data_IF_615090158212
#
_entry.id   IF_615090158212
#
_cell.length_a   1.000
_cell.length_b   1.000
_cell.length_c   1.000
_cell.angle_alpha   90.00
_cell.angle_beta   90.00
_cell.angle_gamma   90.00
#
_symmetry.space_group_name_H-M   'P 1'
#
loop_
_entity.id
_entity.type
_entity.pdbx_description
1 polymer ?
#
# COMPACT_ATOMS: atom_id res chain seq x y z
N UNK A 1 -27.66 -21.75 1.06
CA UNK A 1 -26.52 -22.05 1.70
C UNK A 1 -25.85 -23.48 1.35
N UNK A 2 -24.44 -23.04 0.97
CA UNK A 2 -23.56 -24.34 0.21
C UNK A 2 -22.64 -24.40 0.82
N UNK A 3 -22.12 -25.34 1.75
CA UNK A 3 -21.74 -26.13 2.52
C UNK A 3 -19.91 -26.74 1.88
N UNK A 4 -19.02 -25.87 1.90
CA UNK A 4 -17.33 -26.87 1.65
C UNK A 4 -17.30 -27.35 2.16
N UNK A 5 -17.27 -29.07 1.73
CA UNK A 5 -16.88 -29.95 2.94
C UNK A 5 -15.27 -30.59 1.86
N UNK A 6 -14.38 -30.71 2.58
CA UNK A 6 -13.67 -31.72 2.39
C UNK A 6 -12.06 -32.46 1.43
N UNK A 7 -11.47 -32.61 1.39
CA UNK A 7 -10.17 -32.96 2.21
C UNK A 7 -8.69 -33.00 1.43
N UNK A 8 -7.54 -32.83 2.06
CA UNK A 8 -6.82 -33.74 1.56
C UNK A 8 -5.22 -33.31 2.45
N UNK A 9 -4.46 -34.00 2.15
CA UNK A 9 -3.22 -34.38 3.43
C UNK A 9 -2.29 -33.31 3.16
N UNK A 10 -1.75 -33.40 4.76
CA UNK A 10 -0.77 -32.35 4.40
C UNK A 10 0.60 -32.93 4.22
N UNK A 11 1.47 -32.26 3.75
CA UNK A 11 3.09 -32.74 3.61
C UNK A 11 3.56 -30.97 3.93
N UNK A 12 4.37 -31.47 5.08
CA UNK A 12 5.25 -30.54 5.92
C UNK A 12 6.66 -30.33 4.79
N UNK A 13 7.02 -29.12 4.29
CA UNK A 13 8.27 -28.43 4.43
C UNK A 13 9.29 -27.72 4.65
N UNK A 14 10.20 -27.99 5.97
CA UNK A 14 10.77 -27.41 6.35
C UNK A 14 12.12 -26.87 5.57
N UNK A 15 11.92 -25.26 5.75
CA UNK A 15 12.72 -24.27 5.24
C UNK A 15 13.61 -23.65 6.08
N UNK A 16 14.33 -23.53 7.21
CA UNK A 16 15.43 -23.03 7.89
C UNK A 16 16.94 -23.23 7.74
N UNK A 17 17.72 -22.88 7.59
CA UNK A 17 19.34 -22.67 7.24
C UNK A 17 19.51 -22.33 5.53
N UNK A 18 20.78 -21.00 5.31
CA UNK A 18 21.83 -21.19 5.55
C UNK A 18 22.21 -20.19 5.48
N UNK A 19 23.07 -18.68 6.58
CA UNK A 19 24.29 -19.11 6.43
C UNK A 19 25.30 -18.51 7.76
N UNK A 20 26.27 -19.07 7.93
CA UNK A 20 26.61 -18.63 9.31
C UNK A 20 28.48 -18.93 8.46
N UNK A 21 29.20 -17.87 8.40
CA UNK A 21 30.56 -17.99 8.10
C UNK A 21 31.53 -17.48 9.93
N UNK A 22 32.18 -18.55 10.03
CA UNK A 22 33.54 -18.12 9.99
C UNK A 22 33.96 -16.93 11.20
N UNK A 23 34.50 -17.39 12.53
CA UNK A 23 35.20 -16.75 13.10
C UNK A 23 36.82 -17.64 13.06
N UNK A 24 37.44 -17.47 13.04
CA UNK A 24 38.80 -18.07 13.40
C UNK A 24 39.59 -17.24 14.23
N UNK A 25 40.04 -18.13 15.03
CA UNK A 25 40.76 -17.59 16.41
C UNK A 25 42.37 -17.35 15.92
N UNK A 26 43.23 -16.39 16.71
CA UNK A 26 43.89 -16.38 16.73
C UNK A 26 45.03 -16.47 17.82
N UNK A 27 45.72 -16.81 18.58
CA UNK A 27 46.26 -16.79 20.09
C UNK A 27 47.35 -15.45 20.50
N UNK A 28 47.50 -15.42 21.78
CA UNK A 28 47.95 -14.15 22.38
C UNK A 28 49.30 -14.36 22.43
N UNK A 29 50.29 -13.08 22.72
CA UNK A 29 51.21 -13.31 22.66
C UNK A 29 51.58 -11.57 23.40
N UNK A 30 52.61 -12.02 24.41
CA UNK A 30 52.60 -11.26 25.44
C UNK A 30 53.41 -9.78 25.35
N UNK A 31 52.86 -8.69 26.23
CA UNK A 31 52.99 -7.47 26.63
C UNK A 31 54.41 -6.64 26.65
N UNK A 32 54.06 -5.35 26.14
CA UNK A 32 55.69 -4.77 25.71
C UNK A 32 54.89 -3.28 26.42
N UNK A 33 55.90 -2.42 27.15
CA UNK A 33 55.52 -1.31 28.01
C UNK A 33 55.62 0.09 26.90
N UNK A 34 54.65 1.22 27.14
CA UNK A 34 54.60 2.99 27.31
C UNK A 34 55.53 3.75 26.47
N UNK A 35 55.38 4.59 25.97
CA UNK A 35 54.19 5.34 26.83
C UNK A 35 53.41 6.11 25.50
N UNK A 36 52.37 6.87 26.19
CA UNK A 36 51.64 8.41 25.58
C UNK A 36 51.97 8.62 23.99
N UNK A 37 50.84 8.90 23.89
CA UNK A 37 49.89 9.25 22.33
C UNK A 37 48.60 10.22 22.30
N UNK A 38 48.77 11.52 22.84
CA UNK A 38 46.98 11.67 22.58
C UNK A 38 46.45 11.74 21.45
N UNK A 39 45.45 11.01 21.23
CA UNK A 39 44.54 10.69 19.80
C UNK A 39 43.77 12.30 20.15
N UNK A 40 43.43 12.77 18.92
CA UNK A 40 42.02 13.93 18.47
C UNK A 40 41.20 13.00 18.91
N UNK A 41 40.16 13.46 19.93
CA UNK A 41 39.04 12.74 19.82
C UNK A 41 38.03 13.57 18.54
N UNK A 42 38.01 13.08 17.50
CA UNK A 42 37.13 13.27 16.29
C UNK A 42 35.57 12.74 16.97
N UNK A 43 35.30 12.78 17.71
CA UNK A 43 33.26 12.69 18.16
C UNK A 43 32.65 12.78 16.19
N UNK A 44 32.76 12.17 15.59
CA UNK A 44 32.04 11.04 14.52
C UNK A 44 30.89 11.54 15.01
N UNK A 45 29.79 12.49 15.34
CA UNK A 45 28.66 12.59 15.49
C UNK A 45 27.83 11.82 14.28
N UNK A 46 27.46 10.77 14.36
CA UNK A 46 26.15 10.57 13.59
C UNK A 46 24.92 10.95 13.91
N UNK A 47 24.07 11.79 12.92
CA UNK A 47 22.91 12.99 12.82
C UNK A 47 22.41 11.61 13.38
N UNK A 48 20.95 11.37 14.67
CA UNK A 48 20.06 10.72 14.71
C UNK A 48 19.19 10.90 14.01
N UNK A 49 18.56 9.72 13.27
CA UNK A 49 17.33 9.89 12.01
C UNK A 49 16.63 10.72 12.40
N UNK A 50 16.37 11.99 11.72
CA UNK A 50 15.13 12.96 11.83
C UNK A 50 14.10 12.32 11.55
N UNK A 51 13.30 12.49 12.33
CA UNK A 51 11.52 12.16 12.74
C UNK A 51 10.87 13.16 11.92
N UNK A 52 10.77 13.20 10.27
CA UNK A 52 9.87 13.98 9.42
C UNK A 52 9.35 13.45 9.81
N UNK A 53 7.97 14.04 10.13
CA UNK A 53 6.49 13.43 10.22
C UNK A 53 5.85 13.41 8.61
N UNK A 54 5.23 11.85 8.32
CA UNK A 54 4.64 11.52 7.02
C UNK A 54 3.88 12.08 6.91
N UNK A 55 3.55 12.94 5.70
CA UNK A 55 2.41 13.65 4.40
C UNK A 55 1.16 12.49 5.14
N UNK A 56 0.02 13.38 4.49
CA UNK A 56 -0.96 12.63 4.73
C UNK A 56 -0.84 11.07 3.25
N UNK A 57 -0.30 11.65 2.63
CA UNK A 57 -0.66 10.76 1.07
C UNK A 57 0.81 9.83 1.52
N UNK A 58 1.59 9.31 2.47
CA UNK A 58 2.87 8.62 2.65
C UNK A 58 2.28 7.49 3.79
N UNK A 59 1.08 8.07 4.26
CA UNK A 59 0.20 7.34 5.42
C UNK A 59 -0.69 6.73 4.63
N UNK A 60 -1.53 7.31 3.29
CA UNK A 60 -2.68 6.05 2.95
C UNK A 60 -1.68 4.94 1.93
N UNK A 61 -0.38 5.11 1.43
CA UNK A 61 0.71 4.56 1.03
C UNK A 61 0.75 2.98 2.27
N UNK A 62 1.10 3.83 3.01
CA UNK A 62 1.67 2.75 4.53
C UNK A 62 0.52 1.76 4.60
N UNK A 63 -0.55 2.27 4.79
CA UNK A 63 -2.14 1.71 4.86
C UNK A 63 -2.38 0.68 3.97
N UNK A 64 -1.68 1.10 3.06
CA UNK A 64 -1.78 -0.03 1.91
C UNK A 64 -0.95 -1.00 1.70
N UNK A 65 0.32 -0.56 2.02
CA UNK A 65 1.70 -1.45 2.18
C UNK A 65 1.44 -2.71 3.17
N UNK A 66 1.14 -2.03 4.45
CA UNK A 66 0.42 -3.46 5.35
C UNK A 66 0.05 -4.52 4.67
N UNK A 67 -1.12 -4.54 3.63
CA UNK A 67 -1.96 -5.00 3.49
C UNK A 67 -1.18 -6.35 2.05
N UNK A 68 0.16 -5.64 1.97
CA UNK A 68 0.49 -6.37 0.35
C UNK A 68 1.25 -7.71 1.03
N UNK A 69 0.99 -8.95 -0.16
CA UNK A 69 0.89 -10.15 0.32
C UNK A 69 -0.29 -10.89 1.03
N UNK A 70 -1.28 -10.16 1.55
CA UNK A 70 -2.90 -10.61 2.14
C UNK A 70 -3.37 -11.27 0.43
N UNK A 71 -4.07 -12.09 0.63
CA UNK A 71 -4.72 -13.32 -0.43
C UNK A 71 -5.86 -13.70 -0.12
N UNK A 72 -6.69 -13.42 -1.40
CA UNK A 72 -7.93 -14.18 -1.08
C UNK A 72 -7.66 -15.93 -0.91
N UNK A 73 -9.44 -16.42 -0.09
CA UNK A 73 -9.59 -17.93 0.33
C UNK A 73 -9.64 -18.33 -1.28
N UNK A 74 -8.38 -19.74 -2.02
CA UNK A 74 -9.11 -20.53 -2.69
C UNK A 74 -9.36 -20.05 -4.19
N UNK A 75 -9.09 -18.65 -4.54
CA UNK A 75 -9.34 -17.94 -5.25
C UNK A 75 -10.24 -17.56 -6.01
N UNK A 76 -11.30 -17.82 -5.04
CA UNK A 76 -13.05 -17.39 -4.78
C UNK A 76 -13.03 -15.84 -4.56
N UNK A 77 -12.48 -15.05 -4.83
CA UNK A 77 -12.64 -13.39 -4.65
C UNK A 77 -13.49 -13.83 -3.19
N UNK A 78 -12.62 -14.06 -1.86
CA UNK A 78 -13.37 -14.46 -0.87
C UNK A 78 -12.48 -14.74 0.62
N UNK A 79 -12.84 -14.56 1.47
CA UNK A 79 -11.64 -14.99 2.53
C UNK A 79 -11.40 -13.62 4.18
N UNK A 80 -11.07 -14.17 4.96
CA UNK A 80 -11.07 -12.80 6.12
C UNK A 80 -10.94 -11.71 5.36
N UNK A 81 -9.75 -11.00 4.98
CA UNK A 81 -9.21 -10.10 4.23
C UNK A 81 -10.18 -9.49 3.49
N UNK A 82 -10.21 -9.76 2.13
CA UNK A 82 -11.64 -10.16 0.99
C UNK A 82 -12.84 -9.27 2.09
N UNK A 83 -13.21 -9.98 2.95
CA UNK A 83 -14.82 -9.42 3.43
C UNK A 83 -14.26 -8.76 4.37
N UNK A 84 -13.22 -8.00 4.45
CA UNK A 84 -12.91 -6.95 5.33
C UNK A 84 -12.67 -5.62 4.62
N UNK A 85 -12.23 -6.02 3.06
CA UNK A 85 -12.14 -4.80 2.10
C UNK A 85 -13.81 -4.91 1.67
N UNK A 86 -14.28 -5.87 1.67
CA UNK A 86 -15.94 -5.31 0.82
C UNK A 86 -16.54 -5.02 1.88
N UNK A 87 -16.56 -4.84 2.89
CA UNK A 87 -16.91 -4.09 4.47
C UNK A 87 -16.76 -2.73 4.24
N UNK A 88 -16.04 -2.45 3.28
CA UNK A 88 -15.85 -0.49 3.01
C UNK A 88 -16.46 -0.26 2.24
N UNK A 89 -17.21 -1.10 1.41
CA UNK A 89 -18.51 -0.73 0.20
C UNK A 89 -19.56 -0.63 0.75
N UNK A 90 -20.67 -0.60 -0.19
CA UNK A 90 -22.07 -0.65 0.18
C UNK A 90 -22.56 -1.52 -0.58
N UNK A 91 -21.88 -2.68 -1.51
CA UNK A 91 -22.46 -3.91 -2.33
C UNK A 91 -22.27 -4.96 -1.04
N UNK A 92 -23.09 -6.29 -1.35
CA UNK A 92 -23.16 -6.83 -0.40
C UNK A 92 -22.10 -8.06 -0.16
N UNK A 93 -21.47 -8.20 0.67
CA UNK A 93 -20.32 -9.35 0.21
C UNK A 93 -20.69 -10.61 -0.35
N UNK A 94 -19.35 -11.03 -0.97
CA UNK A 94 -19.62 -11.99 -2.76
C UNK A 94 -18.56 -12.12 -2.83
N UNK A 95 -18.59 -13.28 -4.24
CA UNK A 95 -17.41 -13.71 -4.89
C UNK A 95 -17.27 -12.89 -6.39
N UNK A 96 -17.13 -11.32 -5.73
CA UNK A 96 -16.69 -10.48 -6.85
C UNK A 96 -15.39 -9.68 -6.75
N UNK A 97 -14.97 -9.45 -8.06
CA UNK A 97 -13.48 -8.74 -7.87
C UNK A 97 -13.38 -7.38 -6.74
N UNK A 98 -12.50 -7.56 -6.09
CA UNK A 98 -12.33 -6.19 -4.35
C UNK A 98 -11.77 -5.39 -4.78
N UNK A 99 -10.72 -5.31 -5.95
CA UNK A 99 -9.93 -4.32 -6.24
C UNK A 99 -10.14 -3.01 -5.93
N UNK A 100 -12.08 -2.18 -6.04
CA UNK A 100 -12.45 -0.83 -6.03
C UNK A 100 -12.64 -1.34 -3.97
N UNK A 101 -13.20 -2.32 -3.83
CA UNK A 101 -13.09 -2.69 -2.40
C UNK A 101 -11.97 -2.21 -1.45
N UNK A 102 -10.81 -2.88 -1.44
CA UNK A 102 -9.73 -2.74 -1.62
C UNK A 102 -8.97 -1.12 -1.06
N UNK A 103 -9.27 -0.41 -2.20
CA UNK A 103 -9.23 1.52 -2.15
C UNK A 103 -9.92 1.97 -1.17
N UNK A 104 -11.28 1.22 -1.28
CA UNK A 104 -12.02 2.20 -0.35
C UNK A 104 -11.88 1.84 1.31
N UNK A 105 -11.32 0.52 1.62
CA UNK A 105 -11.00 -0.09 2.50
C UNK A 105 -9.76 0.96 2.89
N UNK A 106 -8.45 1.37 2.22
CA UNK A 106 -7.87 2.05 2.50
C UNK A 106 -7.97 3.35 2.78
N UNK A 107 -8.80 4.26 2.29
CA UNK A 107 -9.61 5.58 2.80
C UNK A 107 -10.23 5.32 3.72
N UNK A 108 -10.97 4.13 4.03
CA UNK A 108 -11.54 4.24 5.29
C UNK A 108 -10.91 4.02 6.56
N UNK A 109 -9.57 3.51 6.59
CA UNK A 109 -8.07 3.52 7.35
C UNK A 109 -7.26 5.25 7.60
N UNK A 110 -7.60 5.04 6.47
CA UNK A 110 -6.28 6.71 5.82
C UNK A 110 -7.46 7.91 6.95
N UNK A 111 -9.04 7.68 6.71
CA UNK A 111 -9.84 8.75 7.32
C UNK A 111 -10.05 8.57 8.88
N UNK A 112 -9.60 6.99 9.67
CA UNK A 112 -9.58 7.23 11.05
C UNK A 112 -8.38 7.97 11.35
N UNK A 113 -7.18 8.59 11.21
CA UNK A 113 -6.10 9.22 11.69
C UNK A 113 -6.86 10.87 11.66
N UNK A 114 -6.79 10.96 12.49
CA UNK A 114 -7.31 12.69 13.42
C UNK A 114 -6.38 13.52 12.66
N UNK A 115 -4.65 13.30 12.21
CA UNK A 115 -3.95 14.45 11.76
C UNK A 115 -4.55 14.86 9.60
N UNK A 116 -5.39 13.11 9.16
CA UNK A 116 -5.78 13.02 8.14
C UNK A 116 -7.14 13.65 7.78
N UNK A 117 -7.94 13.57 8.91
CA UNK A 117 -9.41 14.63 8.59
C UNK A 117 -8.46 15.66 9.24
N UNK A 118 -7.65 16.45 10.49
CA UNK A 118 -7.55 18.13 10.01
C UNK A 118 -7.23 18.48 8.74
N UNK A 119 -5.86 17.87 7.89
CA UNK A 119 -5.52 18.09 7.05
C UNK A 119 -6.59 17.99 5.81
N UNK A 120 -7.67 17.29 5.67
CA UNK A 120 -8.65 17.46 4.86
C UNK A 120 -9.66 18.25 4.66
N UNK A 121 -9.69 18.20 6.12
CA UNK A 121 -10.64 19.91 6.74
C UNK A 121 -12.21 20.10 6.01
N UNK A 122 -12.79 18.70 5.83
CA UNK A 122 -14.10 18.91 5.16
C UNK A 122 -15.30 19.64 6.30
N UNK A 123 -15.71 20.81 5.18
CA UNK A 123 -16.73 21.68 5.87
C UNK A 123 -17.93 21.33 5.97
N UNK A 124 -18.27 20.57 4.38
CA UNK A 124 -19.65 20.30 4.43
C UNK A 124 -19.93 19.09 4.52
N UNK A 125 -19.42 18.29 5.04
CA UNK A 125 -19.66 17.19 5.15
C UNK A 125 -18.56 16.11 6.10
N UNK A 126 -19.45 14.66 6.56
CA UNK A 126 -18.40 13.79 7.21
C UNK A 126 -17.41 13.22 6.65
N UNK A 127 -16.27 12.42 7.47
CA UNK A 127 -15.59 11.45 6.72
C UNK A 127 -16.21 10.64 6.19
N UNK A 128 -17.30 9.92 6.50
CA UNK A 128 -18.23 8.74 6.56
C UNK A 128 -18.95 9.10 5.37
N UNK A 129 -19.48 10.23 5.03
CA UNK A 129 -20.51 10.61 3.64
C UNK A 129 -19.18 11.14 2.64
N UNK A 130 -17.85 11.69 3.12
CA UNK A 130 -17.54 11.67 2.19
C UNK A 130 -16.16 10.75 1.33
N UNK A 131 -16.12 9.55 1.90
CA UNK A 131 -15.42 8.44 1.35
C UNK A 131 -16.15 7.96 0.66
N UNK A 132 -15.09 7.28 -0.56
CA UNK A 132 -15.59 6.43 -1.60
C UNK A 132 -16.26 4.77 -0.99
N UNK A 133 -17.58 4.42 -1.45
CA UNK A 133 -17.71 3.35 -1.08
C UNK A 133 -18.53 2.37 -2.16
N UNK A 134 -17.45 2.15 -3.40
CA UNK A 134 -18.49 1.59 -4.55
C UNK A 134 -17.53 0.51 -4.60
N UNK A 135 -17.63 -0.80 -5.39
CA UNK A 135 -17.15 -2.11 -5.94
C UNK A 135 -17.02 -1.85 -7.48
N UNK A 136 -16.93 -0.69 -7.67
CA UNK A 136 -16.41 -0.45 -8.86
C UNK A 136 -15.25 0.39 -9.53
N UNK A 137 -14.39 0.01 -9.93
CA UNK A 137 -13.26 0.95 -10.21
C UNK A 137 -13.67 2.25 -11.13
N UNK A 138 -14.49 2.15 -11.85
CA UNK A 138 -14.71 3.55 -12.60
C UNK A 138 -15.45 4.06 -11.88
N UNK A 139 -16.37 4.00 -10.81
CA UNK A 139 -16.91 4.36 -9.77
C UNK A 139 -16.39 5.30 -8.61
N UNK A 140 -15.21 4.78 -8.60
CA UNK A 140 -13.96 5.93 -7.75
C UNK A 140 -13.95 7.78 -8.71
N UNK A 141 -14.17 7.35 -10.08
CA UNK A 141 -13.48 8.82 -10.87
C UNK A 141 -14.96 9.58 -10.50
N UNK A 142 -16.42 8.52 -10.64
CA UNK A 142 -17.75 9.41 -9.98
C UNK A 142 -17.79 9.73 -8.64
N UNK A 143 -17.28 8.94 -7.74
CA UNK A 143 -16.60 9.50 -6.65
C UNK A 143 -16.09 10.99 -6.14
N UNK A 144 -14.90 10.98 -7.48
CA UNK A 144 -13.88 12.21 -7.30
C UNK A 144 -14.68 13.59 -7.76
N UNK A 145 -15.13 13.15 -8.73
CA UNK A 145 -15.52 14.55 -9.83
C UNK A 145 -17.05 15.03 -8.74
N UNK A 146 -17.83 14.28 -7.78
CA UNK A 146 -18.44 14.54 -6.99
C UNK A 146 -18.18 15.56 -6.17
N UNK A 147 -16.60 15.73 -5.77
CA UNK A 147 -16.08 16.49 -4.34
C UNK A 147 -14.59 17.14 -5.05
N UNK A 148 -14.93 18.13 -6.25
CA UNK A 148 -13.85 18.99 -6.77
C UNK A 148 -13.63 19.80 -6.10
N UNK A 149 -13.94 20.01 -4.34
CA UNK A 149 -13.17 20.97 -3.54
C UNK A 149 -12.01 20.31 -3.11
N UNK A 150 -12.18 18.91 -2.94
CA UNK A 150 -11.01 18.53 -2.12
C UNK A 150 -10.05 17.08 -3.03
N UNK A 151 -10.80 16.77 -4.24
CA UNK A 151 -10.27 15.36 -5.13
C UNK A 151 -10.50 16.10 -6.27
N UNK A 152 -9.18 15.91 -7.20
CA UNK A 152 -9.28 16.19 -8.89
C UNK A 152 -9.26 15.19 -9.46
N UNK A 153 -9.92 15.33 -10.70
CA UNK A 153 -9.63 13.86 -11.69
C UNK A 153 -8.92 14.49 -12.62
N UNK A 154 -7.24 13.81 -12.79
CA UNK A 154 -6.28 14.13 -13.36
C UNK A 154 -6.41 13.22 -14.76
N UNK A 155 -5.76 13.53 -16.05
CA UNK A 155 -6.16 12.80 -17.16
C UNK A 155 -4.67 12.03 -16.95
N UNK A 156 -4.88 10.56 -18.06
CA UNK A 156 -3.98 9.64 -18.08
C UNK A 156 -2.07 10.46 -18.42
N UNK A 157 -2.11 11.94 -18.61
CA UNK A 157 -1.49 12.54 -19.51
C UNK A 157 -0.50 13.48 -18.31
N UNK A 158 -1.03 13.40 -16.93
CA UNK A 158 -0.78 14.07 -15.82
C UNK A 158 0.13 13.27 -15.27
N UNK A 159 1.49 13.70 -14.75
CA UNK A 159 2.39 13.29 -14.05
C UNK A 159 1.84 12.42 -12.71
N UNK A 160 2.34 11.40 -12.45
CA UNK A 160 1.84 10.68 -11.57
C UNK A 160 2.14 11.04 -10.18
N UNK A 161 1.49 10.99 -9.36
CA UNK A 161 2.15 11.43 -7.30
C UNK A 161 1.94 10.43 -7.02
N UNK A 162 2.85 10.16 -5.78
CA UNK A 162 2.20 9.28 -4.95
C UNK A 162 1.16 9.40 -3.62
N UNK A 163 0.05 8.48 -4.21
CA UNK A 163 -1.17 8.28 -3.11
C UNK A 163 -2.06 9.14 -3.97
N UNK A 164 -1.71 9.28 -4.78
CA UNK A 164 -2.73 9.18 -6.08
C UNK A 164 -3.44 8.07 -5.90
N UNK A 165 -4.69 7.57 -6.51
CA UNK A 165 -5.74 6.54 -6.77
C UNK A 165 -5.31 6.52 -8.65
N UNK A 166 -4.56 5.53 -8.60
CA UNK A 166 -4.82 4.74 -9.97
C UNK A 166 -6.13 4.23 -10.58
N UNK A 167 -6.43 4.68 -11.64
CA UNK A 167 -8.10 3.67 -12.40
C UNK A 167 -7.15 3.72 -13.76
N UNK A 168 -7.87 2.18 -14.04
CA UNK A 168 -7.12 1.80 -15.43
C UNK A 168 -8.06 1.36 -16.41
N UNK A 169 -7.91 1.59 -17.65
CA UNK A 169 -8.98 1.38 -18.89
C UNK A 169 -9.65 -0.22 -18.86
N UNK A 170 -8.88 -0.93 -18.22
CA UNK A 170 -9.47 -2.77 -18.23
C UNK A 170 -10.36 -2.83 -16.34
N UNK A 171 -10.95 -1.76 -16.28
CA UNK A 171 -11.97 -1.71 -15.22
C UNK A 171 -11.01 -2.16 -13.69
N UNK A 172 -9.69 -2.04 -13.70
CA UNK A 172 -8.96 -2.16 -12.55
C UNK A 172 -9.13 -0.14 -12.15
N UNK A 173 -8.34 -0.55 -10.23
CA UNK A 173 -7.68 0.52 -9.99
C UNK A 173 -6.63 0.16 -8.37
N UNK A 174 -5.87 1.23 -8.20
CA UNK A 174 -5.05 1.00 -7.38
C UNK A 174 -4.72 2.46 -6.74
N UNK A 175 -3.51 2.12 -5.89
CA UNK A 175 -3.15 3.36 -4.92
C UNK A 175 -1.09 3.46 -5.88
N UNK A 176 -1.09 4.88 -6.23
CA UNK A 176 0.38 4.94 -6.53
C UNK A 176 1.37 5.12 -5.35
N UNK A 177 1.99 4.00 -4.99
CA UNK A 177 3.36 3.76 -4.57
C UNK A 177 4.52 4.79 -4.96
N UNK A 178 4.69 5.24 -5.82
CA UNK A 178 5.92 6.06 -6.43
C UNK A 178 6.46 5.83 -7.29
N UNK A 179 7.11 6.50 -8.21
CA UNK A 179 7.67 6.56 -9.54
C UNK A 179 9.24 5.71 -10.01
N UNK A 180 9.59 4.59 -10.48
CA UNK A 180 10.63 4.08 -10.43
C UNK A 180 11.13 3.96 -12.00
N UNK A 181 11.95 4.48 -12.70
CA UNK A 181 12.40 4.01 -14.22
C UNK A 181 10.84 4.46 -15.15
N UNK A 182 10.74 5.57 -14.58
CA UNK A 182 9.89 5.94 -16.21
C UNK A 182 8.25 5.17 -15.91
N UNK A 183 8.14 4.55 -15.05
CA UNK A 183 7.10 3.35 -14.93
C UNK A 183 6.53 3.85 -13.23
N UNK A 184 5.09 3.78 -13.17
CA UNK A 184 4.38 3.62 -11.73
C UNK A 184 4.74 2.41 -10.95
N UNK A 185 5.10 2.41 -9.50
CA UNK A 185 4.50 1.54 -8.59
C UNK A 185 3.25 1.94 -8.23
N UNK A 186 2.70 0.81 -8.32
CA UNK A 186 1.08 0.38 -7.44
C UNK A 186 1.06 -0.36 -6.70
N UNK A 187 0.41 0.06 -5.53
CA UNK A 187 -0.28 -1.39 -4.22
C UNK A 187 -1.86 -1.15 -5.02
N UNK A 188 -2.23 -2.76 -5.53
CA UNK A 188 -3.66 -3.04 -6.08
C UNK A 188 -4.08 -4.32 -5.35
N UNK A 189 -5.08 -4.43 -5.10
CA UNK A 189 -6.12 -5.81 -4.63
C UNK A 189 -6.49 -6.27 -5.88
N UNK A 190 -6.68 -7.48 -5.45
CA UNK A 190 -7.50 -8.30 -6.30
C UNK A 190 -6.50 -8.27 -7.83
N UNK A 191 -5.04 -8.22 -7.54
CA UNK A 191 -3.82 -8.62 -8.77
C UNK A 191 -3.25 -9.84 -8.26
N UNK A 192 -2.68 -10.51 -9.59
CA UNK A 192 -2.33 -11.28 -8.84
C UNK A 192 0.17 -11.03 -9.32
N UNK A 193 1.07 -11.97 -9.39
CA UNK A 193 2.23 -11.64 -10.01
C UNK A 193 1.96 -11.46 -11.45
N UNK A 194 1.46 -12.56 -11.91
CA UNK A 194 1.08 -12.96 -12.97
C UNK A 194 0.04 -12.08 -14.04
N UNK A 195 0.08 -10.92 -13.98
CA UNK A 195 -0.20 -10.11 -15.07
C UNK A 195 -1.83 -10.09 -15.35
N UNK A 196 -2.10 -11.16 -14.77
CA UNK A 196 -3.85 -11.64 -15.63
C UNK A 196 -4.92 -10.88 -14.59
N UNK A 197 -5.79 -11.10 -15.74
CA UNK A 197 -7.38 -10.85 -15.08
C UNK A 197 -7.76 -11.24 -13.77
N UNK A 198 -7.82 -12.54 -13.27
CA UNK A 198 -8.20 -12.94 -12.02
C UNK A 198 -7.15 -12.86 -10.87
N UNK A 199 -7.20 -11.59 -10.17
CA UNK A 199 -6.23 -11.55 -9.05
C UNK A 199 -6.62 -12.11 -7.43
N UNK A 200 -5.37 -12.40 -7.47
CA UNK A 200 -5.65 -13.66 -5.91
C UNK A 200 -5.17 -12.70 -4.60
N UNK A 201 -4.79 -11.56 -4.56
CA UNK A 201 -3.86 -11.01 -3.62
C UNK A 201 -3.96 -9.53 -3.72
N UNK A 202 -3.02 -8.87 -2.69
CA UNK A 202 -2.75 -7.36 -2.41
C UNK A 202 -1.13 -7.10 -3.44
N UNK A 203 -0.69 -6.87 -4.03
CA UNK A 203 0.52 -6.76 -4.85
C UNK A 203 1.25 -5.02 -4.85
N UNK A 204 2.11 -4.97 -4.88
CA UNK A 204 3.29 -4.15 -5.16
C UNK A 204 3.15 -4.57 -7.03
N UNK A 205 3.27 -3.49 -8.09
CA UNK A 205 3.00 -3.68 -9.70
C UNK A 205 4.19 -2.17 -10.03
N UNK A 206 4.32 -2.60 -10.81
CA UNK A 206 5.09 -2.19 -12.12
C UNK A 206 4.22 -1.79 -13.11
N UNK A 207 3.67 -0.41 -13.44
CA UNK A 207 2.35 -0.11 -14.60
C UNK A 207 3.11 0.93 -15.02
N UNK A 208 3.31 0.95 -16.45
CA UNK A 208 3.47 1.76 -17.34
C UNK A 208 1.99 2.78 -17.44
N UNK A 209 2.72 4.29 -17.68
CA UNK A 209 1.41 5.48 -17.68
C UNK A 209 0.22 4.98 -18.49
N UNK A 210 0.48 4.48 -19.79
CA UNK A 210 -0.43 4.45 -21.33
C UNK A 210 -1.75 3.33 -20.41
N UNK A 211 -1.71 3.04 -19.57
CA UNK A 211 -2.80 1.54 -18.83
C UNK A 211 -3.32 2.11 -17.92
N UNK A 212 -2.96 3.99 -17.63
CA UNK A 212 -4.10 4.58 -16.71
C UNK A 212 -5.20 5.07 -17.41
N UNK A 213 -6.54 5.16 -17.18
CA UNK A 213 -7.52 6.26 -17.76
C UNK A 213 -7.35 7.25 -17.04
N UNK A 214 -6.92 7.40 -15.85
CA UNK A 214 -7.25 8.63 -15.24
C UNK A 214 -6.62 8.46 -13.39
N UNK A 215 -6.22 9.42 -13.11
CA UNK A 215 -5.43 9.24 -11.95
C UNK A 215 -6.16 10.17 -10.97
N UNK A 216 -6.92 9.98 -9.29
CA UNK A 216 -7.43 10.83 -8.28
C UNK A 216 -6.60 11.41 -7.77
N UNK A 217 -6.47 12.17 -7.57
CA UNK A 217 -5.45 13.19 -6.38
C UNK A 217 -6.35 13.75 -5.45
N UNK A 218 -6.49 13.43 -4.39
CA UNK A 218 -7.07 14.08 -3.36
C UNK A 218 -6.00 15.00 -2.51
N UNK A 219 -6.51 16.33 -2.86
CA UNK A 219 -5.86 17.83 -2.05
C UNK A 219 -6.99 18.54 -1.81
N UNK A 220 -6.94 18.72 -0.54
CA UNK A 220 -7.95 19.82 -0.23
C UNK A 220 -7.79 20.96 -0.90
N UNK A 221 -8.29 22.07 -1.18
CA UNK A 221 -8.48 23.65 -1.77
C UNK A 221 -7.85 23.97 -0.82
N UNK A 222 -6.82 24.74 -0.89
CA UNK A 222 -5.30 25.94 -0.06
C UNK A 222 -4.51 25.24 0.33
N UNK A 223 -4.42 23.86 -0.37
CA UNK A 223 -2.92 23.02 -0.08
C UNK A 223 -1.77 23.03 -0.98
#
# INVERSE_FOLDING_TARGET
MGACRRSWRLREVNWLKWFSRLFAACPAGPAATSPNCSLPSKTSSTPAPSITPKSPQEKLIEIAGREVGKKETAGSNCGPDVRKYQAATNLEPGAWPWCAAFVCWCIQQWLADPEVKAWLNLKTTTTANWRPKTALAFGLMKWAQARPATVTVLPDTAEPQAGDIVVFDFSHCGIVKGLAGGTMLTIEGNTNGAGSREGDGVYVKTRIRNLARAFIRIRPSGS
#
